data_IF_340681786971
#
_entry.id   IF_340681786971
#
_cell.length_a   1.000
_cell.length_b   1.000
_cell.length_c   1.000
_cell.angle_alpha   90.00
_cell.angle_beta   90.00
_cell.angle_gamma   90.00
#
_symmetry.space_group_name_H-M   'P 1'
#
loop_
_entity.id
_entity.type
_entity.pdbx_description
1 polymer ?
#
# COMPACT_ATOMS: atom_id res chain seq x y z
N UNK A 1 17.03 69.88 -17.54
CA UNK A 1 16.52 71.07 -17.03
C UNK A 1 15.69 71.92 -18.19
N UNK A 2 14.54 71.84 -19.27
CA UNK A 2 13.89 72.90 -19.66
C UNK A 2 12.29 72.51 -19.66
N UNK A 3 11.45 73.58 -19.08
CA UNK A 3 10.26 73.28 -18.59
C UNK A 3 9.55 73.79 -20.49
N UNK A 4 8.34 73.13 -20.58
CA UNK A 4 7.24 73.92 -21.13
C UNK A 4 5.85 72.84 -20.67
N UNK A 5 5.09 73.65 -19.90
CA UNK A 5 3.73 73.34 -19.35
C UNK A 5 3.02 73.63 -20.85
N UNK A 6 1.17 73.10 -20.55
CA UNK A 6 0.35 73.53 -21.21
C UNK A 6 -0.31 72.40 -21.42
N UNK A 7 -1.91 72.26 -21.12
CA UNK A 7 -3.15 72.91 -20.70
C UNK A 7 -4.22 71.71 -20.02
N UNK A 8 -4.50 71.56 -19.20
CA UNK A 8 -6.31 71.75 -18.57
C UNK A 8 -7.33 71.64 -19.04
N UNK A 9 -8.46 70.48 -19.29
CA UNK A 9 -9.07 70.60 -19.24
C UNK A 9 -9.70 69.75 -17.81
N UNK A 10 -10.15 70.03 -17.16
CA UNK A 10 -12.03 70.22 -16.62
C UNK A 10 -12.91 69.58 -17.28
N UNK A 11 -13.07 68.50 -16.14
CA UNK A 11 -14.51 68.51 -15.94
C UNK A 11 -14.86 67.88 -15.08
N UNK A 12 -15.48 68.35 -13.73
CA UNK A 12 -16.22 67.91 -12.76
C UNK A 12 -17.31 66.74 -12.86
N UNK A 13 -17.71 65.85 -12.22
CA UNK A 13 -19.09 66.10 -11.56
C UNK A 13 -19.89 64.15 -11.54
N UNK A 14 -19.71 63.62 -10.31
CA UNK A 14 -20.49 63.23 -10.03
C UNK A 14 -21.22 62.01 -10.62
N UNK A 15 -21.12 60.93 -10.06
CA UNK A 15 -22.20 60.00 -9.07
C UNK A 15 -21.93 59.08 -8.84
N UNK A 16 -22.52 58.96 -7.38
CA UNK A 16 -22.11 57.59 -6.35
C UNK A 16 -23.39 56.73 -7.34
N UNK A 17 -23.22 55.16 -7.33
CA UNK A 17 -24.27 54.01 -7.28
C UNK A 17 -23.70 52.93 -6.89
N UNK A 18 -24.45 53.21 -5.47
CA UNK A 18 -24.29 51.95 -4.81
C UNK A 18 -25.31 50.53 -5.67
N UNK A 19 -25.46 49.64 -5.86
CA UNK A 19 -26.60 48.74 -5.85
C UNK A 19 -26.43 47.10 -6.43
N UNK A 20 -25.63 46.26 -6.13
CA UNK A 20 -25.77 44.84 -6.29
C UNK A 20 -27.68 44.66 -6.40
N UNK A 21 -27.38 43.76 -8.00
CA UNK A 21 -28.65 43.09 -8.19
C UNK A 21 -27.67 41.89 -8.43
N UNK A 22 -28.44 40.67 -7.80
CA UNK A 22 -28.67 39.53 -7.51
C UNK A 22 -30.06 38.89 -7.94
N UNK A 23 -30.21 37.94 -8.96
CA UNK A 23 -31.15 37.39 -10.07
C UNK A 23 -31.35 35.81 -9.29
N UNK A 24 -31.77 35.60 -8.43
CA UNK A 24 -32.64 34.75 -8.45
C UNK A 24 -33.78 33.84 -8.20
N UNK A 25 -34.63 33.41 -8.79
CA UNK A 25 -36.24 33.18 -8.77
C UNK A 25 -36.43 32.05 -7.70
N UNK A 26 -37.92 32.28 -7.41
CA UNK A 26 -38.34 31.39 -6.32
C UNK A 26 -39.86 31.43 -6.84
N UNK A 27 -40.91 30.76 -6.48
CA UNK A 27 -41.27 29.05 -5.59
C UNK A 27 -41.99 28.54 -6.15
N UNK A 28 -42.65 27.68 -5.56
CA UNK A 28 -42.34 25.80 -4.62
C UNK A 28 -44.01 24.59 -5.34
N UNK A 29 -43.97 23.85 -4.70
CA UNK A 29 -45.00 23.53 -3.82
C UNK A 29 -44.39 22.29 -2.70
N UNK A 30 -44.88 22.14 -1.43
CA UNK A 30 -45.41 21.40 -0.48
C UNK A 30 -45.32 19.81 -0.48
N UNK A 31 -44.84 19.09 0.25
CA UNK A 31 -46.05 18.03 0.79
C UNK A 31 -45.23 17.16 1.98
N UNK A 32 -45.70 17.17 2.94
CA UNK A 32 -45.86 16.19 3.92
C UNK A 32 -44.78 14.88 5.01
N UNK A 33 -44.85 15.08 5.82
CA UNK A 33 -44.28 14.45 6.74
C UNK A 33 -45.30 12.62 7.24
N UNK A 34 -44.46 11.65 7.45
CA UNK A 34 -45.48 10.97 8.83
C UNK A 34 -44.03 10.76 9.98
N UNK A 35 -44.54 10.84 11.08
CA UNK A 35 -45.05 10.20 11.93
C UNK A 35 -44.31 8.53 12.36
N UNK A 36 -44.35 8.26 13.64
CA UNK A 36 -43.64 7.67 14.68
C UNK A 36 -44.15 5.93 14.49
N UNK A 37 -42.97 5.21 14.77
CA UNK A 37 -43.17 3.89 15.18
C UNK A 37 -42.22 3.50 16.21
N UNK A 38 -42.40 3.53 17.22
CA UNK A 38 -41.80 2.84 18.51
C UNK A 38 -41.53 1.27 18.29
N UNK A 39 -40.56 0.75 18.51
CA UNK A 39 -40.35 -0.65 18.51
C UNK A 39 -39.53 -0.62 19.68
N UNK A 40 -40.05 -1.92 20.59
CA UNK A 40 -39.80 -2.53 22.22
C UNK A 40 -38.98 -3.53 21.43
N UNK A 41 -38.29 -4.32 22.70
CA UNK A 41 -37.35 -5.34 23.12
C UNK A 41 -36.92 -5.43 24.15
N UNK A 42 -37.03 -5.42 25.12
CA UNK A 42 -37.49 -7.40 25.66
C UNK A 42 -36.00 -7.26 26.86
N UNK A 43 -36.26 -7.05 27.93
CA UNK A 43 -35.57 -7.69 29.07
C UNK A 43 -36.09 -9.12 29.07
N UNK A 44 -34.84 -10.12 29.18
CA UNK A 44 -34.68 -11.53 30.55
C UNK A 44 -33.38 -12.59 29.87
N UNK A 45 -32.55 -12.54 30.39
CA UNK A 45 -32.31 -13.12 31.59
C UNK A 45 -30.75 -13.72 32.14
N UNK A 46 -30.49 -13.48 33.22
CA UNK A 46 -29.51 -13.62 34.01
C UNK A 46 -29.43 -14.66 34.82
N UNK A 47 -28.42 -15.80 34.25
CA UNK A 47 -27.68 -17.12 35.53
C UNK A 47 -26.65 -17.73 35.28
N UNK A 48 -25.97 -17.94 36.10
CA UNK A 48 -24.63 -18.74 35.86
C UNK A 48 -24.11 -20.05 36.50
N UNK A 49 -23.10 -20.33 35.87
CA UNK A 49 -22.44 -21.74 36.24
C UNK A 49 -21.13 -21.79 35.53
N UNK A 50 -19.90 -22.50 36.12
CA UNK A 50 -19.77 -22.57 37.18
C UNK A 50 -17.88 -22.75 37.24
N UNK A 51 -17.43 -22.36 38.76
CA UNK A 51 -15.52 -22.56 38.99
C UNK A 51 -15.08 -24.11 38.75
N UNK A 52 -14.30 -23.61 38.09
CA UNK A 52 -13.31 -25.37 38.40
C UNK A 52 -11.62 -25.01 38.49
N UNK A 53 -11.29 -25.09 39.92
CA UNK A 53 -10.05 -24.96 40.29
C UNK A 53 -9.16 -26.09 40.26
N UNK A 54 -8.10 -26.09 39.43
CA UNK A 54 -7.10 -27.30 40.26
C UNK A 54 -5.68 -26.86 39.52
N UNK A 55 -4.88 -26.55 40.81
CA UNK A 55 -3.18 -26.29 40.69
C UNK A 55 -2.94 -27.75 40.40
N UNK A 56 -2.06 -27.32 39.85
CA UNK A 56 -0.76 -28.70 39.61
C UNK A 56 0.74 -28.40 39.49
N UNK A 57 1.36 -27.71 40.04
CA UNK A 57 2.91 -27.72 39.60
C UNK A 57 3.63 -28.99 39.51
N UNK A 58 4.72 -29.06 38.70
CA UNK A 58 5.36 -29.64 38.66
C UNK A 58 6.21 -29.90 37.06
N UNK A 59 7.64 -30.03 37.31
CA UNK A 59 8.82 -29.93 36.67
C UNK A 59 9.00 -29.70 35.30
N UNK A 60 10.27 -29.19 35.18
CA UNK A 60 10.91 -28.69 34.00
C UNK A 60 11.70 -30.41 33.49
N UNK A 61 11.59 -30.35 32.14
CA UNK A 61 11.91 -30.94 31.60
C UNK A 61 12.51 -30.45 29.88
N UNK A 62 13.98 -29.77 30.13
CA UNK A 62 14.80 -29.78 28.99
C UNK A 62 14.24 -30.40 27.86
N UNK A 63 14.15 -30.44 27.14
CA UNK A 63 14.26 -30.87 25.45
C UNK A 63 15.07 -30.02 24.54
N UNK A 64 15.92 -30.91 23.50
CA UNK A 64 16.62 -30.54 23.04
C UNK A 64 16.10 -29.52 21.86
N UNK A 65 17.21 -28.42 21.53
CA UNK A 65 16.90 -27.28 20.42
C UNK A 65 17.48 -28.42 19.22
N UNK A 66 16.85 -28.87 18.50
CA UNK A 66 17.47 -29.26 17.00
C UNK A 66 16.68 -27.91 16.55
N UNK A 67 17.27 -27.06 15.74
CA UNK A 67 17.01 -26.11 14.82
C UNK A 67 15.53 -25.95 14.18
N UNK A 68 14.53 -25.43 14.18
CA UNK A 68 13.64 -25.33 13.72
C UNK A 68 13.51 -23.58 13.39
N UNK A 69 13.54 -23.64 11.59
CA UNK A 69 13.08 -22.01 11.29
C UNK A 69 11.68 -21.52 12.33
N UNK A 70 11.93 -20.72 13.34
CA UNK A 70 10.68 -19.76 14.06
C UNK A 70 10.46 -18.81 13.21
N UNK A 71 9.37 -19.45 11.82
CA UNK A 71 8.75 -18.67 11.03
C UNK A 71 7.07 -18.33 11.85
N UNK A 72 7.71 -17.19 12.77
CA UNK A 72 6.90 -16.87 13.81
C UNK A 72 5.50 -15.54 12.82
N UNK A 73 4.80 -15.77 12.95
CA UNK A 73 3.69 -14.61 12.07
C UNK A 73 3.89 -13.13 12.64
N UNK A 74 4.83 -13.19 13.66
CA UNK A 74 4.91 -11.59 13.90
C UNK A 74 6.04 -11.15 13.17
N UNK A 75 7.19 -12.11 12.89
CA UNK A 75 8.60 -11.91 12.08
C UNK A 75 8.47 -11.80 10.65
N UNK A 76 6.86 -12.44 9.84
CA UNK A 76 7.26 -12.38 9.19
C UNK A 76 6.15 -10.84 8.69
N UNK A 77 5.19 -10.06 9.48
CA UNK A 77 4.62 -8.65 9.77
C UNK A 77 5.66 -7.82 9.39
N UNK A 78 7.14 -7.75 9.92
CA UNK A 78 7.80 -7.03 9.82
C UNK A 78 8.66 -6.68 8.97
N UNK A 79 8.48 -7.78 7.90
CA UNK A 79 9.76 -7.77 6.71
C UNK A 79 9.06 -6.36 6.09
N UNK A 80 8.29 -5.87 6.32
CA UNK A 80 7.96 -4.23 5.38
C UNK A 80 7.74 -3.13 6.35
N UNK A 81 7.95 -3.42 7.28
CA UNK A 81 7.56 -2.41 8.33
C UNK A 81 8.48 -1.52 8.15
N UNK A 82 8.51 0.19 8.14
CA UNK A 82 9.69 0.73 8.55
C UNK A 82 10.42 0.30 9.45
N UNK A 83 12.04 0.42 9.49
CA UNK A 83 12.71 0.31 10.59
C UNK A 83 13.54 1.71 10.66
N UNK A 84 13.19 2.33 11.99
CA UNK A 84 13.87 3.46 12.96
C UNK A 84 13.11 4.52 12.74
N UNK A 85 13.57 5.69 12.32
CA UNK A 85 12.90 6.57 12.94
C UNK A 85 12.44 7.06 11.59
N UNK A 86 11.04 7.34 12.03
CA UNK A 86 10.19 7.96 10.18
C UNK A 86 9.99 9.50 10.21
N UNK A 87 10.85 9.85 9.74
CA UNK A 87 10.65 11.73 9.19
C UNK A 87 9.53 11.37 7.94
N UNK A 88 8.57 12.67 8.21
CA UNK A 88 7.72 13.00 7.06
C UNK A 88 7.68 14.63 6.40
N UNK A 89 8.27 15.12 5.23
CA UNK A 89 8.65 16.39 4.51
C UNK A 89 7.47 16.68 3.88
N UNK A 90 6.79 18.07 3.70
CA UNK A 90 5.90 18.41 2.94
C UNK A 90 5.77 19.53 2.47
N UNK A 91 5.17 20.26 1.84
CA UNK A 91 5.23 22.13 1.68
C UNK A 91 4.35 22.58 2.50
N UNK A 92 2.93 21.79 3.20
CA UNK A 92 2.20 21.97 4.65
C UNK A 92 1.81 20.31 5.55
N UNK A 93 2.09 20.99 6.63
CA UNK A 93 1.21 19.98 7.65
C UNK A 93 0.38 20.45 8.25
N UNK A 94 -0.88 19.82 8.71
CA UNK A 94 -2.20 20.05 9.35
C UNK A 94 -2.01 18.67 10.61
N UNK A 95 -2.11 19.39 11.65
CA UNK A 95 -2.94 17.90 12.71
C UNK A 95 -4.56 18.02 13.12
N UNK A 96 -4.79 17.17 12.77
CA UNK A 96 -6.60 16.78 12.14
C UNK A 96 -6.66 16.42 13.59
N UNK A 97 -8.18 16.03 14.17
CA UNK A 97 -8.46 15.73 15.11
C UNK A 97 -8.35 14.17 14.85
N UNK A 98 -8.52 13.45 16.06
CA UNK A 98 -8.20 12.02 16.32
C UNK A 98 -7.29 11.45 15.74
N UNK A 99 -5.84 11.82 16.35
CA UNK A 99 -4.68 11.17 15.85
C UNK A 99 -4.35 11.16 14.27
N UNK A 100 -5.39 12.11 13.34
CA UNK A 100 -4.53 11.95 11.99
C UNK A 100 -3.46 13.78 11.53
N UNK A 101 -2.97 13.12 11.08
CA UNK A 101 -2.03 14.36 10.01
C UNK A 101 -1.72 14.32 8.49
N UNK A 102 -2.51 15.52 8.62
CA UNK A 102 -2.53 15.27 7.08
C UNK A 102 -1.58 16.50 6.14
N UNK A 103 -0.41 15.99 5.34
CA UNK A 103 0.69 16.71 4.72
C UNK A 103 0.04 16.58 3.24
N UNK A 104 0.60 17.89 2.66
CA UNK A 104 0.03 18.30 1.29
C UNK A 104 1.36 19.23 0.64
N UNK A 105 1.48 18.80 -0.42
CA UNK A 105 2.57 19.30 -1.53
C UNK A 105 4.09 18.96 -1.15
N UNK A 106 4.86 18.30 -2.51
CA UNK A 106 5.57 17.03 -2.56
C UNK A 106 6.23 16.06 -1.36
N UNK A 107 5.05 15.78 -0.85
CA UNK A 107 5.41 15.06 0.32
C UNK A 107 6.66 13.72 0.03
N UNK A 108 7.19 13.32 1.46
CA UNK A 108 8.20 12.48 1.62
C UNK A 108 8.11 11.87 2.72
N UNK A 109 7.79 10.55 3.14
CA UNK A 109 8.01 10.01 4.04
C UNK A 109 9.18 8.86 3.99
N UNK A 110 10.62 9.04 4.96
CA UNK A 110 11.45 7.95 4.90
C UNK A 110 11.69 7.84 6.39
N UNK A 111 12.32 6.33 6.19
CA UNK A 111 12.79 5.76 6.95
C UNK A 111 13.95 5.04 6.95
N UNK A 112 14.56 4.31 8.22
CA UNK A 112 15.89 3.44 7.59
C UNK A 112 15.98 2.36 6.34
N UNK A 113 14.64 1.75 5.98
CA UNK A 113 14.47 0.73 5.01
C UNK A 113 13.44 1.35 3.94
N UNK A 114 12.38 1.83 4.44
CA UNK A 114 11.41 2.04 3.31
C UNK A 114 11.37 4.19 2.77
N UNK A 115 11.09 4.23 1.68
CA UNK A 115 10.73 5.57 1.37
C UNK A 115 9.20 5.80 0.71
N UNK A 116 9.04 6.63 0.41
CA UNK A 116 7.39 6.78 0.25
C UNK A 116 6.88 8.23 -0.09
N UNK A 117 6.66 8.48 -1.34
CA UNK A 117 6.76 9.85 -1.81
C UNK A 117 5.42 9.91 -2.46
N UNK A 118 4.65 11.22 -2.88
CA UNK A 118 3.21 11.30 -3.38
C UNK A 118 3.15 13.27 -3.28
N UNK A 119 2.08 13.48 -3.47
CA UNK A 119 1.28 14.50 -3.90
C UNK A 119 0.78 15.43 -2.32
N UNK A 120 -0.22 14.08 -1.59
CA UNK A 120 -0.63 14.36 -0.34
C UNK A 120 -0.59 12.74 0.54
N UNK A 121 0.08 13.08 1.40
CA UNK A 121 0.09 11.99 2.61
C UNK A 121 -1.14 12.49 4.04
N UNK A 122 -1.78 10.89 4.56
CA UNK A 122 -2.50 11.23 5.79
C UNK A 122 -2.33 9.94 6.40
N UNK A 123 -1.69 10.17 7.65
CA UNK A 123 -1.42 9.71 8.88
C UNK A 123 -1.99 9.34 9.55
N UNK A 124 -2.52 8.39 10.10
CA UNK A 124 -3.01 7.88 10.97
C UNK A 124 -2.65 7.53 12.48
N UNK A 125 -2.09 7.83 13.62
CA UNK A 125 -1.49 6.90 14.44
C UNK A 125 -2.72 6.01 15.48
N UNK A 126 -2.12 4.88 15.49
CA UNK A 126 -2.97 3.55 15.92
C UNK A 126 -2.20 2.95 17.90
N UNK A 127 -2.87 2.81 18.28
CA UNK A 127 -2.00 2.57 19.60
C UNK A 127 -0.82 1.45 19.55
N UNK A 128 -0.32 1.58 20.65
CA UNK A 128 1.16 0.74 20.16
C UNK A 128 2.17 0.98 19.57
N UNK A 129 2.02 2.49 19.04
CA UNK A 129 2.82 2.59 18.09
C UNK A 129 2.52 1.91 16.32
N UNK A 130 1.30 1.78 16.20
CA UNK A 130 0.77 1.33 14.89
C UNK A 130 0.51 2.46 14.25
N UNK A 131 0.44 2.38 12.81
CA UNK A 131 -0.20 3.51 11.79
C UNK A 131 -0.72 3.39 10.56
N UNK A 132 -1.88 4.10 10.42
CA UNK A 132 -2.39 3.54 8.88
C UNK A 132 -2.13 5.05 8.30
N UNK A 133 -1.54 4.71 6.91
CA UNK A 133 -0.93 6.21 5.78
C UNK A 133 -1.97 5.46 4.74
N UNK A 134 -2.29 7.12 3.60
CA UNK A 134 -3.39 7.03 2.91
C UNK A 134 -1.92 7.91 2.12
N UNK A 135 -1.61 7.41 0.67
CA UNK A 135 -0.65 8.20 -0.03
C UNK A 135 -1.23 8.37 -0.92
N UNK A 136 -1.66 9.55 -1.79
CA UNK A 136 -2.16 9.98 -3.36
C UNK A 136 -0.99 10.35 -4.08
N UNK A 137 -1.04 10.52 -4.99
CA UNK A 137 -0.29 11.05 -6.43
C UNK A 137 -0.21 10.51 -7.50
N UNK A 138 0.84 11.07 -8.40
CA UNK A 138 0.38 10.96 -10.22
C UNK A 138 1.85 10.66 -10.52
N UNK A 139 2.41 9.86 -10.11
CA UNK A 139 2.00 8.39 -8.85
C UNK A 139 2.46 8.97 -7.81
N UNK A 140 1.59 8.14 -6.82
CA UNK A 140 2.81 7.85 -5.44
C UNK A 140 3.36 6.48 -5.70
N UNK A 141 4.66 7.02 -5.28
CA UNK A 141 5.51 5.63 -5.04
C UNK A 141 5.82 5.01 -3.75
N UNK A 142 5.95 3.55 -3.72
CA UNK A 142 6.76 3.12 -1.81
C UNK A 142 8.26 2.29 -2.68
N UNK A 143 9.13 2.21 -1.81
CA UNK A 143 10.37 1.99 -2.39
C UNK A 143 10.50 1.55 -0.71
N UNK A 144 11.12 -0.09 -0.83
CA UNK A 144 11.56 -0.95 0.41
C UNK A 144 12.78 -0.91 -0.18
N UNK A 145 14.25 -0.85 0.75
CA UNK A 145 15.38 -1.55 0.21
C UNK A 145 15.55 -2.75 0.65
N UNK A 146 16.35 -3.81 -0.20
CA UNK A 146 16.77 -4.84 -0.03
C UNK A 146 17.52 -5.11 1.21
N UNK A 147 17.01 -5.82 2.11
CA UNK A 147 17.98 -6.75 3.50
C UNK A 147 18.41 -8.15 3.11
N UNK A 148 20.00 -7.83 2.63
CA UNK A 148 20.43 -9.27 3.03
C UNK A 148 20.47 -10.52 3.93
N UNK A 149 20.40 -9.81 4.79
CA UNK A 149 20.34 -10.61 6.19
C UNK A 149 19.06 -10.42 6.29
N UNK A 150 17.70 -10.31 5.85
CA UNK A 150 16.60 -10.94 6.21
C UNK A 150 16.55 -12.31 5.56
N UNK A 151 15.22 -13.02 6.01
CA UNK A 151 14.70 -14.08 5.40
C UNK A 151 13.84 -13.31 4.25
N UNK A 152 13.12 -13.87 2.78
CA UNK A 152 11.73 -13.43 2.66
C UNK A 152 11.55 -12.52 1.72
N UNK A 153 10.41 -11.71 2.15
CA UNK A 153 9.96 -10.25 1.30
C UNK A 153 11.46 -9.10 1.30
N UNK A 154 11.57 -9.23 2.56
CA UNK A 154 13.10 -8.11 2.43
C UNK A 154 14.21 -8.26 1.91
N UNK A 155 14.47 -9.48 1.20
CA UNK A 155 15.73 -10.11 0.47
C UNK A 155 15.65 -9.01 -0.85
N UNK A 156 14.42 -8.82 -1.07
CA UNK A 156 14.59 -7.89 -2.66
C UNK A 156 14.05 -6.94 -2.45
N UNK A 157 14.71 -6.05 -3.18
CA UNK A 157 14.20 -4.32 -3.15
C UNK A 157 12.72 -4.64 -3.88
N UNK A 158 11.93 -3.77 -2.94
CA UNK A 158 10.37 -3.44 -3.80
C UNK A 158 10.03 -1.94 -4.09
N UNK A 159 9.74 -2.23 -5.24
CA UNK A 159 9.49 -0.37 -5.65
C UNK A 159 7.62 -0.89 -6.39
N UNK A 160 6.97 0.41 -5.56
CA UNK A 160 5.57 0.10 -5.79
C UNK A 160 4.74 1.20 -6.21
N UNK A 161 4.17 1.42 -7.19
CA UNK A 161 3.73 2.86 -7.57
C UNK A 161 2.00 2.27 -7.98
N UNK A 162 1.12 3.65 -7.72
CA UNK A 162 -0.28 3.78 -7.89
C UNK A 162 -0.56 5.26 -7.17
N UNK A 163 -1.78 5.45 -7.99
CA UNK A 163 -2.79 6.73 -8.09
C UNK A 163 -2.74 6.80 -6.02
N UNK A 164 -2.89 6.02 -5.50
CA UNK A 164 -3.51 5.86 -4.15
C UNK A 164 -2.46 4.32 -3.75
N UNK A 165 -1.76 4.69 -2.45
CA UNK A 165 -1.09 3.62 -1.76
C UNK A 165 -1.65 3.81 -0.09
N UNK A 166 -2.59 3.01 0.05
CA UNK A 166 -2.94 2.67 1.61
C UNK A 166 -2.27 1.77 1.96
N UNK A 167 -1.24 1.83 3.47
CA UNK A 167 -0.44 1.17 4.50
C UNK A 167 -1.23 1.05 5.85
N UNK A 168 -1.11 -0.22 6.25
CA UNK A 168 -1.71 -0.41 7.63
C UNK A 168 -0.64 -1.36 8.11
N UNK A 169 0.22 -0.68 9.33
CA UNK A 169 1.66 -1.17 9.99
C UNK A 169 0.94 -2.66 10.77
N UNK A 170 -0.09 -2.64 11.15
CA UNK A 170 -0.79 -3.32 12.04
C UNK A 170 -1.01 -4.68 11.79
N UNK A 171 -1.65 -4.54 10.54
CA UNK A 171 -2.08 -6.10 9.59
C UNK A 171 -0.66 -6.21 8.22
N UNK A 172 0.28 -5.10 8.50
CA UNK A 172 1.22 -5.34 7.40
C UNK A 172 0.65 -5.25 6.00
N UNK A 173 -0.72 -4.51 6.21
CA UNK A 173 -1.17 -4.74 4.30
C UNK A 173 -0.82 -3.16 3.50
N UNK A 174 -0.59 -3.34 2.15
CA UNK A 174 -1.02 -2.66 1.29
C UNK A 174 -1.44 -2.46 0.35
N UNK A 175 -2.66 -1.72 0.14
CA UNK A 175 -3.51 -1.16 -1.30
C UNK A 175 -2.87 -0.64 -2.00
N UNK A 176 -2.77 -0.83 -3.22
CA UNK A 176 -2.50 -0.21 -4.46
C UNK A 176 -3.50 0.33 -5.33
N UNK A 177 -4.25 1.52 -5.49
CA UNK A 177 -5.27 1.59 -5.80
C UNK A 177 -5.40 2.46 -7.34
N UNK A 178 -5.47 2.45 -8.65
CA UNK A 178 -5.29 3.10 -9.69
C UNK A 178 -3.90 3.15 -10.40
N UNK A 179 -3.77 2.09 -11.48
CA UNK A 179 -2.65 2.07 -12.42
C UNK A 179 -1.57 1.40 -11.53
N UNK A 180 -2.26 0.63 -10.33
CA UNK A 180 -0.89 -0.13 -10.09
C UNK A 180 -0.17 -0.89 -10.30
N UNK A 181 1.18 -1.03 -9.66
CA UNK A 181 2.58 -1.46 -10.07
C UNK A 181 3.56 -1.85 -9.36
N UNK A 182 4.00 -2.94 -9.02
CA UNK A 182 4.87 -3.73 -7.84
C UNK A 182 5.88 -4.41 -8.85
N UNK A 183 6.97 -4.24 -8.65
CA UNK A 183 8.14 -4.33 -8.93
C UNK A 183 9.39 -4.99 -7.98
N UNK A 184 9.80 -6.43 -7.63
CA UNK A 184 10.20 -7.08 -6.50
C UNK A 184 11.82 -7.80 -7.33
N UNK A 185 12.89 -6.78 -7.24
CA UNK A 185 14.13 -7.33 -8.47
C UNK A 185 13.59 -7.72 -9.94
N UNK A 186 13.38 -8.81 -10.29
CA UNK A 186 13.10 -9.54 -11.72
C UNK A 186 11.52 -9.62 -11.53
N UNK A 187 10.76 -9.74 -10.60
CA UNK A 187 9.34 -9.76 -10.80
C UNK A 187 8.65 -8.66 -10.82
N UNK A 188 7.56 -8.75 -11.70
CA UNK A 188 6.99 -7.81 -12.19
C UNK A 188 5.16 -8.15 -11.93
N UNK A 189 4.32 -7.09 -11.12
CA UNK A 189 3.14 -7.47 -11.17
C UNK A 189 2.49 -5.82 -11.79
N UNK A 190 1.37 -6.17 -12.59
CA UNK A 190 0.46 -4.61 -13.00
C UNK A 190 -0.95 -4.93 -12.91
N UNK A 191 -1.95 -4.41 -12.53
CA UNK A 191 -2.94 -4.07 -12.32
C UNK A 191 -3.66 -2.72 -11.81
N UNK A 192 -4.90 -3.10 -12.15
CA UNK A 192 -5.79 -1.45 -11.32
C UNK A 192 -5.63 -1.24 -10.05
N UNK A 193 -6.41 -2.66 -9.36
CA UNK A 193 -5.65 -2.66 -8.07
C UNK A 193 -4.94 -3.86 -7.69
N UNK A 194 -4.30 -3.40 -6.63
CA UNK A 194 -2.97 -4.62 -5.37
C UNK A 194 -2.75 -4.30 -4.63
N UNK A 195 -3.52 -5.43 -3.65
CA UNK A 195 -3.34 -5.86 -2.28
C UNK A 195 -2.00 -6.86 -1.85
N UNK A 196 -1.07 -6.34 -1.32
CA UNK A 196 -0.39 -7.04 -1.02
C UNK A 196 -0.42 -7.35 0.79
N UNK A 197 -0.30 -8.39 1.26
CA UNK A 197 -0.28 -8.88 2.42
C UNK A 197 0.89 -9.95 3.22
N UNK A 198 1.74 -8.69 4.04
CA UNK A 198 3.06 -9.12 3.91
C UNK A 198 3.19 -10.59 4.78
N UNK A 199 2.21 -10.60 6.02
CA UNK A 199 2.28 -11.61 6.94
C UNK A 199 1.98 -13.26 5.87
N UNK A 200 1.25 -12.96 5.00
CA UNK A 200 0.19 -14.45 4.31
C UNK A 200 1.76 -14.37 3.05
N UNK A 201 2.54 -13.68 2.54
CA UNK A 201 3.47 -13.05 1.63
C UNK A 201 2.59 -13.24 0.14
N UNK A 202 1.42 -12.76 0.31
CA UNK A 202 0.23 -13.13 -0.76
C UNK A 202 -0.09 -11.64 -1.50
N UNK A 203 0.11 -11.28 -2.78
CA UNK A 203 -0.05 -10.52 -4.01
C UNK A 203 -1.75 -10.92 -4.41
N UNK A 204 -2.48 -9.98 -4.57
CA UNK A 204 -3.85 -9.94 -5.22
C UNK A 204 -3.76 -9.16 -5.63
N UNK A 205 -4.30 -9.25 -7.46
CA UNK A 205 -4.33 -7.81 -8.20
C UNK A 205 -5.54 -8.08 -8.74
N UNK A 206 -6.04 -7.10 -9.36
CA UNK A 206 -7.42 -7.08 -9.89
C UNK A 206 -7.58 -5.54 -10.95
N UNK A 207 -8.60 -6.26 -12.02
CA UNK A 207 -7.66 -4.78 -13.55
C UNK A 207 -9.49 -4.11 -13.40
N UNK A 208 -10.04 -4.00 -12.24
CA UNK A 208 -10.92 -2.88 -12.29
C UNK A 208 -12.28 -3.38 -12.71
N UNK A 209 -12.46 -4.49 -13.92
CA UNK A 209 -13.21 -4.06 -14.74
C UNK A 209 -13.30 -4.12 -16.33
N UNK A 210 -11.88 -3.15 -16.47
CA UNK A 210 -10.97 -2.74 -17.19
C UNK A 210 -9.79 -3.02 -18.01
N UNK A 211 -9.49 -4.12 -18.67
CA UNK A 211 -8.17 -4.49 -19.14
C UNK A 211 -7.90 -6.03 -18.52
N UNK A 212 -6.36 -6.08 -18.10
CA UNK A 212 -6.07 -7.36 -17.50
C UNK A 212 -4.92 -7.05 -16.50
N UNK A 213 -5.00 -8.30 -15.37
CA UNK A 213 -3.79 -8.69 -14.74
C UNK A 213 -2.23 -8.74 -15.51
N UNK A 214 -1.11 -8.25 -15.64
CA UNK A 214 0.23 -8.88 -15.71
C UNK A 214 0.83 -8.84 -14.60
N UNK A 215 1.48 -10.43 -14.74
CA UNK A 215 2.90 -10.41 -14.34
C UNK A 215 3.83 -11.05 -15.16
N UNK A 216 4.48 -10.51 -14.40
CA UNK A 216 6.27 -11.21 -15.10
C UNK A 216 7.06 -11.82 -14.31
N UNK A 217 7.48 -13.12 -13.91
CA UNK A 217 8.37 -13.61 -13.33
C UNK A 217 9.73 -14.09 -14.11
N UNK A 218 11.07 -13.77 -13.30
CA UNK A 218 12.22 -14.25 -14.41
C UNK A 218 12.32 -16.17 -13.94
N UNK A 219 12.68 -16.93 -14.61
CA UNK A 219 12.49 -18.08 -14.27
C UNK A 219 14.24 -18.34 -14.12
N UNK A 220 14.81 -18.99 -12.79
CA UNK A 220 16.63 -18.98 -12.46
C UNK A 220 16.59 -19.76 -13.78
N UNK A 221 18.09 -19.69 -14.30
CA UNK A 221 18.55 -20.03 -15.36
C UNK A 221 18.90 -21.93 -15.16
N UNK A 222 18.23 -22.39 -15.98
CA UNK A 222 18.12 -23.91 -15.65
C UNK A 222 20.12 -24.25 -15.67
N UNK A 223 20.08 -25.14 -14.74
CA UNK A 223 21.67 -25.82 -14.48
C UNK A 223 22.04 -27.09 -15.51
N UNK A 224 22.41 -26.74 -16.41
CA UNK A 224 23.06 -27.29 -17.83
C UNK A 224 23.08 -28.80 -17.11
N UNK A 225 22.43 -30.11 -17.46
CA UNK A 225 23.17 -30.82 -17.06
C UNK A 225 24.26 -31.34 -18.40
N UNK A 226 24.96 -31.01 -18.10
CA UNK A 226 26.04 -31.70 -18.85
C UNK A 226 26.02 -33.08 -19.21
N UNK A 227 25.66 -33.36 -20.44
CA UNK A 227 25.26 -34.29 -21.04
C UNK A 227 26.34 -35.38 -21.19
N UNK A 228 25.87 -36.72 -20.77
CA UNK A 228 26.42 -37.99 -20.59
C UNK A 228 26.43 -38.25 -21.90
N UNK A 229 26.95 -37.77 -23.06
CA UNK A 229 26.99 -38.59 -24.19
C UNK A 229 27.65 -39.90 -24.30
N UNK A 230 26.85 -40.97 -24.18
CA UNK A 230 26.81 -42.48 -24.37
C UNK A 230 27.14 -42.67 -26.03
N UNK A 231 27.94 -42.75 -26.77
CA UNK A 231 27.83 -43.31 -28.48
C UNK A 231 27.16 -44.27 -28.33
N UNK A 232 25.73 -44.65 -28.52
CA UNK A 232 25.24 -46.07 -29.31
C UNK A 232 25.76 -46.16 -30.83
N UNK A 233 26.44 -46.90 -31.01
CA UNK A 233 26.01 -48.17 -32.58
C UNK A 233 25.78 -47.45 -33.39
N UNK A 234 27.12 -47.13 -34.27
CA UNK A 234 27.14 -47.41 -36.15
C UNK A 234 27.26 -48.82 -36.53
N UNK A 235 25.94 -48.96 -36.82
CA UNK A 235 25.90 -50.59 -37.30
C UNK A 235 25.23 -50.38 -38.91
N UNK A 236 25.86 -50.47 -40.03
CA UNK A 236 25.64 -50.99 -40.98
C UNK A 236 26.56 -52.04 -41.39
N UNK A 237 25.46 -53.55 -41.50
CA UNK A 237 26.38 -54.00 -42.33
C UNK A 237 26.49 -54.20 -43.28
N UNK A 238 27.15 -54.33 -44.08
CA UNK A 238 27.88 -55.13 -45.15
C UNK A 238 28.27 -56.55 -45.75
N UNK A 239 27.76 -57.57 -45.77
CA UNK A 239 27.90 -59.17 -46.25
C UNK A 239 29.04 -59.09 -47.47
N UNK A 240 30.31 -59.97 -47.39
CA UNK A 240 30.62 -61.18 -47.61
C UNK A 240 31.05 -61.32 -49.36
N UNK A 241 32.36 -62.15 -49.35
CA UNK A 241 32.96 -63.24 -50.83
C UNK A 241 33.88 -62.23 -50.89
N UNK A 242 34.58 -63.06 -51.13
CA UNK A 242 35.25 -64.39 -51.23
C UNK A 242 37.11 -64.91 -51.46
N UNK A 243 37.19 -65.78 -50.89
CA UNK A 243 38.53 -66.56 -50.53
C UNK A 243 39.12 -67.08 -52.12
N UNK A 244 40.26 -67.82 -51.98
CA UNK A 244 41.66 -68.03 -51.27
C UNK A 244 42.85 -67.47 -50.93
#
# INVERSE_FOLDING_TARGET
MRHHAVSLLLCCGFALATGTAAAQTAPPPAATKPAATTATAATVSATPAAANTTAAAATAGTAPTTGKKDNSPRAQTDELRPTGPITVKADTAEWVQNDRMKYTGNVSMVSDTMTVRGDSMEVHQLADGNFEAWVHGKPATLDHAADPTAQGAAQKPLHASANEIHYNSQSGRADLNGAAHIKRGDDEVSGDTIGYIVPERRIQAASGGKGQVTITFQPPPQKDKKGTTAPATGSKNQPKGKTP
#
